data_IF_794575663424
#
_entry.id   IF_794575663424
#
_cell.length_a   1.000
_cell.length_b   1.000
_cell.length_c   1.000
_cell.angle_alpha   90.00
_cell.angle_beta   90.00
_cell.angle_gamma   90.00
#
_symmetry.space_group_name_H-M   'P 1'
#
loop_
_entity.id
_entity.type
_entity.pdbx_description
1 polymer ?
#
# COMPACT_ATOMS: atom_id res chain seq x y z
N UNK A 1 3.64 2.40 -8.08
CA UNK A 1 3.54 3.64 -8.80
C UNK A 1 1.80 3.30 -9.90
N UNK A 2 2.65 2.34 -10.30
CA UNK A 2 1.42 2.13 -11.59
C UNK A 2 -0.02 2.01 -11.68
N UNK A 3 -0.28 1.29 -10.34
CA UNK A 3 -1.42 0.91 -9.76
C UNK A 3 -2.35 2.98 -9.30
N UNK A 4 -1.32 3.30 -8.70
CA UNK A 4 -2.07 4.57 -8.70
C UNK A 4 -2.58 5.48 -9.79
N UNK A 5 -1.76 5.76 -10.93
CA UNK A 5 -1.85 6.41 -11.75
C UNK A 5 -2.80 6.03 -12.86
N UNK A 6 -3.30 4.81 -12.85
CA UNK A 6 -4.60 4.38 -13.58
C UNK A 6 -5.71 5.24 -13.20
N UNK A 7 -5.88 5.81 -11.79
CA UNK A 7 -6.76 6.76 -11.52
C UNK A 7 -6.19 8.15 -10.79
N UNK A 8 -5.32 8.30 -11.33
CA UNK A 8 -4.34 9.70 -11.01
C UNK A 8 -4.65 10.98 -9.90
N UNK A 9 -6.36 10.78 -10.41
CA UNK A 9 -7.28 12.49 -9.68
C UNK A 9 -8.42 11.41 -8.44
N UNK A 10 -8.25 10.55 -8.08
CA UNK A 10 -8.62 9.87 -7.06
C UNK A 10 -7.98 10.06 -5.84
N UNK A 11 -8.09 9.59 -4.60
CA UNK A 11 -7.35 9.70 -3.71
C UNK A 11 -6.71 8.39 -3.36
N UNK A 12 -5.71 7.99 -2.95
CA UNK A 12 -5.14 7.03 -2.47
C UNK A 12 -6.10 5.95 -1.86
N UNK A 13 -6.61 6.28 -0.99
CA UNK A 13 -7.43 5.51 -0.41
C UNK A 13 -8.81 4.70 -1.41
N UNK A 14 -8.99 5.51 -2.34
CA UNK A 14 -9.97 4.93 -3.32
C UNK A 14 -9.49 4.23 -4.20
N UNK A 15 -8.26 4.46 -4.85
CA UNK A 15 -7.06 3.29 -5.48
C UNK A 15 -7.15 2.09 -5.04
N UNK A 16 -6.41 2.34 -3.88
CA UNK A 16 -5.69 1.27 -3.56
C UNK A 16 -6.81 0.72 -2.24
N UNK A 17 -7.65 0.89 -1.83
CA UNK A 17 -9.11 0.26 -1.20
C UNK A 17 -9.93 -0.68 -1.92
N UNK A 18 -9.44 -1.16 -3.23
CA UNK A 18 -9.97 -1.93 -3.96
C UNK A 18 -9.94 -3.10 -3.89
N UNK A 19 -11.04 -3.92 -4.01
CA UNK A 19 -11.30 -5.79 -3.93
C UNK A 19 -9.86 -6.64 -4.61
N UNK A 20 -9.69 -6.00 -5.94
CA UNK A 20 -8.34 -6.26 -6.47
C UNK A 20 -7.44 -6.08 -5.89
N UNK A 21 -7.14 -4.95 -5.78
CA UNK A 21 -5.63 -4.75 -5.12
C UNK A 21 -5.48 -5.03 -3.36
N UNK A 22 -6.36 -5.68 -2.72
CA UNK A 22 -6.60 -5.78 -1.35
C UNK A 22 -6.38 -7.60 -1.80
N UNK A 23 -6.63 -8.41 -3.35
CA UNK A 23 -6.19 -9.13 -3.01
C UNK A 23 -4.64 -9.41 -3.70
N UNK A 24 -4.46 -8.80 -4.50
CA UNK A 24 -3.19 -8.82 -5.11
C UNK A 24 -2.11 -8.77 -3.84
N UNK A 25 -2.74 -7.81 -2.52
CA UNK A 25 -1.76 -7.41 -1.74
C UNK A 25 -1.75 -8.51 -0.57
N UNK A 26 -2.56 -9.53 -0.32
CA UNK A 26 -2.57 -10.41 0.60
C UNK A 26 -1.90 -11.61 -0.38
N UNK A 27 -1.97 -11.68 -1.32
CA UNK A 27 -1.40 -12.89 -2.29
C UNK A 27 0.51 -12.47 -2.44
N UNK A 28 0.55 -11.32 -2.44
CA UNK A 28 1.96 -10.87 -1.87
C UNK A 28 2.51 -11.08 -0.39
N UNK A 29 2.15 -10.85 0.25
CA UNK A 29 2.15 -11.29 1.53
C UNK A 29 2.20 -12.66 2.17
N UNK A 30 1.49 -13.37 1.78
CA UNK A 30 1.25 -15.01 1.83
C UNK A 30 2.71 -15.02 1.14
N UNK A 31 2.81 -15.22 0.00
CA UNK A 31 4.59 -15.26 -0.76
C UNK A 31 5.53 -14.82 -0.07
N UNK A 32 5.59 -13.62 0.24
CA UNK A 32 6.39 -13.21 1.18
C UNK A 32 6.90 -13.85 2.43
N UNK A 33 5.87 -14.29 3.25
CA UNK A 33 5.81 -14.94 4.21
C UNK A 33 6.21 -16.47 3.75
N UNK A 34 6.43 -17.07 2.97
CA UNK A 34 6.66 -18.42 2.94
C UNK A 34 8.10 -18.49 1.90
N UNK A 35 8.75 -17.17 1.89
CA UNK A 35 9.91 -16.87 1.19
C UNK A 35 10.69 -16.85 2.62
N UNK A 36 10.69 -15.98 2.96
CA UNK A 36 11.05 -15.02 3.95
C UNK A 36 9.79 -14.85 5.49
N UNK A 37 9.64 -16.36 6.22
CA UNK A 37 8.61 -16.03 7.27
C UNK A 37 8.99 -15.03 8.64
N UNK A 38 10.58 -14.77 8.76
CA UNK A 38 11.20 -13.69 9.63
C UNK A 38 10.58 -12.18 9.39
N UNK A 39 10.52 -11.90 7.90
CA UNK A 39 9.73 -10.26 7.88
C UNK A 39 8.48 -10.36 7.74
N UNK A 40 7.84 -11.09 8.60
CA UNK A 40 6.37 -10.79 9.01
C UNK A 40 6.07 -10.04 9.91
N UNK A 41 6.04 -9.11 9.64
CA UNK A 41 5.73 -8.54 10.90
C UNK A 41 4.58 -7.13 11.53
N UNK A 42 3.59 -8.48 10.97
CA UNK A 42 2.33 -7.85 11.31
C UNK A 42 1.60 -9.39 10.83
N UNK A 43 0.84 -9.78 11.55
CA UNK A 43 -0.37 -11.11 11.32
C UNK A 43 -1.67 -10.52 10.71
N UNK A 44 -2.01 -9.20 11.11
CA UNK A 44 -3.12 -8.83 10.50
C UNK A 44 -3.72 -8.39 9.16
N UNK A 45 -4.89 -8.18 8.43
CA UNK A 45 -5.34 -8.37 7.44
C UNK A 45 -4.32 -7.05 6.49
N UNK A 46 -4.15 -7.62 5.15
CA UNK A 46 -3.55 -6.64 4.39
C UNK A 46 -4.49 -5.33 4.64
N UNK A 47 -5.84 -5.12 4.49
CA UNK A 47 -6.88 -4.53 4.15
C UNK A 47 -6.90 -3.32 5.68
N UNK A 48 -6.46 -3.85 6.63
CA UNK A 48 -6.22 -2.91 8.05
C UNK A 48 -5.03 -1.89 8.30
N UNK A 49 -3.99 -2.68 7.25
CA UNK A 49 -2.78 -2.07 7.45
C UNK A 49 -2.92 -1.15 6.42
N UNK A 50 -3.24 -1.31 5.36
CA UNK A 50 -2.84 -0.38 4.15
C UNK A 50 -4.05 0.79 4.69
N UNK A 51 -5.31 0.63 5.30
CA UNK A 51 -6.71 1.60 6.09
C UNK A 51 -5.33 2.27 6.57
N UNK A 52 -4.87 2.04 8.01
CA UNK A 52 -3.92 2.62 8.96
C UNK A 52 -3.47 3.78 7.82
N UNK A 53 -2.46 2.87 6.99
CA UNK A 53 -1.36 3.90 6.20
C UNK A 53 -2.06 5.07 6.00
N UNK A 54 -2.61 4.90 5.04
CA UNK A 54 -3.63 6.02 4.30
C UNK A 54 -3.95 6.83 5.06
N UNK A 55 -4.91 6.70 6.20
CA UNK A 55 -5.53 7.52 7.20
C UNK A 55 -4.42 8.71 8.17
N UNK A 56 -3.51 8.27 7.93
CA UNK A 56 -2.27 8.82 8.20
C UNK A 56 -2.42 10.52 7.78
N UNK A 57 -2.27 11.65 8.49
CA UNK A 57 -2.19 12.84 7.98
C UNK A 57 -1.51 13.39 6.85
N UNK A 58 -0.11 12.43 6.59
CA UNK A 58 0.60 12.38 5.47
C UNK A 58 0.18 12.40 3.91
N UNK A 59 -0.70 11.15 4.12
CA UNK A 59 -1.23 10.80 3.00
C UNK A 59 -3.21 10.52 2.72
N UNK A 60 -3.43 11.03 4.14
CA UNK A 60 -5.41 11.40 3.75
C UNK A 60 -5.71 12.05 3.26
N UNK A 61 -6.60 11.96 2.06
CA UNK A 61 -7.31 12.77 1.00
C UNK A 61 -6.04 12.84 0.10
N UNK A 62 -5.04 12.16 0.49
CA UNK A 62 -4.40 12.60 -0.96
C UNK A 62 -4.30 12.20 -2.49
N UNK A 63 -4.25 12.63 -3.73
CA UNK A 63 -4.20 12.22 -4.68
C UNK A 63 -2.58 12.28 -5.61
N UNK A 64 -2.49 10.70 -6.55
CA UNK A 64 -1.46 11.00 -6.89
C UNK A 64 -1.03 11.63 -8.25
N UNK A 65 -1.94 12.88 -8.43
CA UNK A 65 -1.60 13.65 -9.29
C UNK A 65 -1.19 14.94 -8.29
N UNK A 66 -0.77 14.90 -7.15
CA UNK A 66 -0.24 15.89 -6.29
C UNK A 66 0.87 15.64 -5.73
N UNK A 67 1.22 14.27 -6.18
CA UNK A 67 2.63 13.84 -5.36
C UNK A 67 4.02 13.94 -6.42
N UNK A 68 4.88 13.75 -5.61
CA UNK A 68 5.83 13.66 -6.35
C UNK A 68 7.05 12.48 -6.29
N UNK A 69 8.18 12.16 -6.62
CA UNK A 69 9.09 11.53 -6.79
C UNK A 69 9.23 10.80 -5.11
N UNK A 70 9.37 11.89 -4.51
CA UNK A 70 9.67 11.38 -3.12
C UNK A 70 8.53 11.35 -1.81
N UNK A 71 7.38 12.28 -2.24
CA UNK A 71 6.24 11.54 -1.89
C UNK A 71 6.01 9.80 -1.86
N UNK A 72 6.16 9.73 -3.26
CA UNK A 72 6.28 8.06 -3.88
C UNK A 72 7.34 7.19 -3.09
N UNK A 73 8.12 7.69 -3.11
CA UNK A 73 9.45 6.56 -2.19
C UNK A 73 8.69 6.40 -1.04
N UNK A 74 8.60 8.36 -0.38
CA UNK A 74 8.17 7.77 1.52
C UNK A 74 6.67 6.91 1.52
N UNK A 75 5.89 6.85 1.22
CA UNK A 75 4.89 5.89 0.94
C UNK A 75 5.11 4.84 0.82
N UNK A 76 5.93 4.09 -0.38
CA UNK A 76 6.60 2.96 -0.66
C UNK A 76 7.49 2.54 0.61
N UNK A 77 7.85 3.15 1.10
CA UNK A 77 8.63 2.77 2.63
C UNK A 77 8.15 2.06 3.53
N UNK A 78 7.31 3.48 4.00
CA UNK A 78 5.87 2.90 4.65
C UNK A 78 5.63 1.92 4.43
N UNK A 79 4.46 1.63 3.20
CA UNK A 79 4.07 -0.21 2.81
C UNK A 79 5.33 -0.75 2.92
N UNK A 80 6.70 -1.04 2.82
CA UNK A 80 7.33 -2.08 3.05
C UNK A 80 8.08 -2.37 4.56
N UNK A 81 7.81 -0.93 5.13
CA UNK A 81 8.10 -1.24 6.40
C UNK A 81 6.78 -1.82 7.18
N UNK A 82 5.75 -1.61 6.99
CA UNK A 82 4.49 -2.51 7.29
C UNK A 82 4.40 -3.83 6.78
N UNK A 83 5.00 -4.64 5.93
CA UNK A 83 5.07 -5.88 5.53
C UNK A 83 4.29 -5.89 4.13
N UNK A 84 3.49 -4.75 3.39
CA UNK A 84 2.77 -4.67 2.14
C UNK A 84 3.32 -4.01 0.67
N UNK A 85 3.71 -5.19 0.18
CA UNK A 85 4.65 -5.42 -0.91
C UNK A 85 3.85 -5.25 -2.31
N UNK A 86 3.79 -4.39 -3.14
CA UNK A 86 3.06 -4.28 -4.70
C UNK A 86 3.68 -5.04 -5.95
N UNK A 87 4.22 -6.44 -5.54
CA UNK A 87 5.13 -6.85 -6.71
C UNK A 87 3.89 -7.54 -7.12
#
# INVERSE_FOLDING_TARGET
IRLLFNRKKKTLRSVLNTKSVMKLLEDNRRTVQSLHPEKMVDGRPAQVIVEEILERDSWKGQRAAKLDLDDFLQLLAEFNEAGIHFN
#
